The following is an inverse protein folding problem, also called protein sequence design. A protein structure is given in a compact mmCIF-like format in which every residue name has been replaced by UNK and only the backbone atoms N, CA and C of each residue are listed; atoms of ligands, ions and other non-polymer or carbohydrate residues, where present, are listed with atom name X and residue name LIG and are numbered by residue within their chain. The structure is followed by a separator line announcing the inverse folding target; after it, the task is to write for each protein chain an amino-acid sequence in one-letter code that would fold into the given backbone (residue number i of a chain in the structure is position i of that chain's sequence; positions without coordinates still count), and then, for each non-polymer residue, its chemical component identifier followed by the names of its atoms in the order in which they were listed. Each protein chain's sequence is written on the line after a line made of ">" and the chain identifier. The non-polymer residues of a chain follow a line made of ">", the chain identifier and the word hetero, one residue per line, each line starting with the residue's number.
data_IF_686693378783
#
_entry.id   IF_686693378783
#
_cell.length_a   1.000
_cell.length_b   1.000
_cell.length_c   1.000
_cell.angle_alpha   90.00
_cell.angle_beta   90.00
_cell.angle_gamma   90.00
#
_symmetry.space_group_name_H-M   'P 1'
#
loop_
_entity.id
_entity.type
_entity.pdbx_description
1 polymer ?
#
# COMPACT_ATOMS: atom_id res chain seq x y z
N UNK A 1 -53.56 -16.88 -10.81
CA UNK A 1 -52.36 -16.13 -10.54
C UNK A 1 -51.07 -17.43 -10.99
N UNK A 2 -50.12 -17.08 -12.23
CA UNK A 2 -48.91 -17.93 -12.12
C UNK A 2 -48.03 -17.99 -11.44
N UNK A 3 -48.17 -19.09 -10.12
CA UNK A 3 -46.42 -19.20 -9.52
C UNK A 3 -44.87 -18.71 -10.22
N UNK A 4 -45.17 -19.12 -11.95
CA UNK A 4 -43.73 -19.01 -12.43
C UNK A 4 -43.27 -17.90 -12.46
N UNK A 5 -44.52 -16.49 -12.66
CA UNK A 5 -43.88 -15.24 -12.42
C UNK A 5 -43.54 -14.50 -10.57
N UNK A 6 -43.46 -15.46 -9.51
CA UNK A 6 -43.28 -15.10 -8.23
C UNK A 6 -41.69 -15.91 -8.36
N UNK A 7 -41.50 -17.00 -8.41
CA UNK A 7 -40.22 -17.40 -8.92
C UNK A 7 -39.06 -17.05 -9.70
N UNK A 8 -39.49 -16.05 -10.90
CA UNK A 8 -38.49 -15.05 -11.19
C UNK A 8 -38.18 -14.56 -10.41
N UNK A 9 -39.23 -13.55 -9.88
CA UNK A 9 -38.57 -12.48 -8.80
C UNK A 9 -37.64 -12.88 -8.07
N UNK A 10 -37.79 -13.99 -7.20
CA UNK A 10 -37.18 -14.61 -6.08
C UNK A 10 -35.55 -14.69 -6.36
N UNK A 11 -35.62 -15.72 -7.93
CA UNK A 11 -34.00 -15.78 -8.39
C UNK A 11 -33.15 -14.32 -8.84
N UNK A 12 -34.14 -13.80 -9.42
CA UNK A 12 -33.66 -12.08 -9.83
C UNK A 12 -33.21 -11.04 -8.76
N UNK A 13 -34.18 -11.43 -7.45
CA UNK A 13 -33.47 -10.41 -6.00
C UNK A 13 -32.45 -11.75 -5.80
N UNK A 14 -32.13 -12.17 -5.27
CA UNK A 14 -31.14 -13.75 -5.05
C UNK A 14 -29.79 -13.03 -5.58
N UNK A 15 -29.91 -13.23 -7.30
CA UNK A 15 -28.73 -13.19 -7.95
C UNK A 15 -28.14 -11.79 -7.74
N UNK A 16 -29.41 -10.69 -7.81
CA UNK A 16 -28.86 -9.20 -7.18
C UNK A 16 -28.09 -9.19 -5.70
N UNK A 17 -28.44 -9.45 -5.06
CA UNK A 17 -27.40 -9.64 -3.51
C UNK A 17 -26.65 -10.25 -3.58
N UNK A 18 -26.50 -11.25 -4.41
CA UNK A 18 -24.78 -12.31 -4.40
C UNK A 18 -24.45 -11.23 -5.13
N UNK A 19 -24.63 -10.72 -6.56
CA UNK A 19 -23.64 -9.75 -6.91
C UNK A 19 -23.12 -9.22 -6.46
N UNK A 20 -24.23 -8.21 -5.57
CA UNK A 20 -23.83 -6.84 -4.59
C UNK A 20 -22.70 -7.35 -3.54
N UNK A 21 -22.77 -8.88 -3.21
CA UNK A 21 -21.80 -9.31 -2.09
C UNK A 21 -20.10 -9.22 -2.87
N UNK A 22 -20.38 -10.30 -3.88
CA UNK A 22 -18.88 -10.02 -4.49
C UNK A 22 -18.60 -9.04 -4.44
N UNK A 23 -18.99 -7.84 -5.78
CA UNK A 23 -18.51 -6.32 -5.57
C UNK A 23 -17.80 -6.30 -4.40
N UNK A 24 -18.51 -6.15 -3.29
CA UNK A 24 -18.65 -5.27 -2.15
C UNK A 24 -17.36 -5.70 -0.87
N UNK A 25 -17.46 -7.42 -1.15
CA UNK A 25 -16.15 -8.20 -0.69
C UNK A 25 -14.88 -8.00 -1.71
N UNK A 26 -15.08 -8.02 -2.51
CA UNK A 26 -13.73 -7.82 -3.27
C UNK A 26 -13.34 -6.28 -3.26
N UNK A 27 -13.65 -5.50 -3.33
CA UNK A 27 -13.38 -4.08 -3.62
C UNK A 27 -12.27 -4.26 -2.11
N UNK A 28 -13.09 -4.90 -1.00
CA UNK A 28 -12.25 -5.01 0.29
C UNK A 28 -11.41 -5.94 0.33
N UNK A 29 -11.29 -6.73 -0.26
CA UNK A 29 -9.62 -7.27 -0.49
C UNK A 29 -9.19 -7.31 -1.49
N UNK A 30 -9.37 -6.03 -2.29
CA UNK A 30 -8.27 -5.44 -2.93
C UNK A 30 -7.81 -4.25 -2.18
N UNK A 31 -8.50 -3.57 -1.43
CA UNK A 31 -7.71 -2.45 -0.73
C UNK A 31 -7.28 -3.17 0.19
N UNK A 32 -7.46 -4.37 0.81
CA UNK A 32 -6.08 -4.96 2.02
C UNK A 32 -5.06 -5.50 1.22
N UNK A 33 -4.82 -6.18 0.08
CA UNK A 33 -3.66 -6.24 -1.24
C UNK A 33 -3.07 -4.76 -1.33
N UNK A 34 -3.63 -4.02 -1.69
CA UNK A 34 -3.23 -2.57 -2.04
C UNK A 34 -2.39 -2.20 -0.74
N UNK A 35 -3.18 -2.31 0.40
CA UNK A 35 -2.25 -1.89 1.73
C UNK A 35 -0.44 -2.65 2.21
N UNK A 36 -0.94 -3.92 1.82
CA UNK A 36 0.02 -4.86 2.22
C UNK A 36 0.89 -4.71 1.04
N UNK A 37 0.57 -4.40 -0.24
CA UNK A 37 2.02 -3.85 -0.79
C UNK A 37 2.80 -2.51 -0.68
N UNK A 38 1.70 -1.70 -0.56
CA UNK A 38 2.36 -0.74 0.12
C UNK A 38 3.61 -0.99 1.22
N UNK A 39 3.01 -1.42 2.20
CA UNK A 39 3.46 -1.96 3.44
C UNK A 39 5.12 -2.58 3.18
N UNK A 40 4.95 -3.20 2.41
CA UNK A 40 6.32 -4.30 1.27
C UNK A 40 6.87 -3.38 1.10
N UNK A 41 6.88 -2.19 0.36
CA UNK A 41 7.36 -1.09 -0.83
C UNK A 41 8.30 -0.47 0.48
N UNK A 42 7.32 -0.02 1.42
CA UNK A 42 7.68 0.86 2.57
C UNK A 42 9.10 0.07 3.36
N UNK A 43 8.84 -0.89 3.68
CA UNK A 43 9.85 -1.55 4.86
C UNK A 43 10.93 -1.89 3.78
N UNK A 44 11.04 -2.49 2.56
CA UNK A 44 12.00 -2.35 1.72
C UNK A 44 12.67 -1.21 1.51
N UNK A 45 11.65 -0.16 1.12
CA UNK A 45 12.90 1.15 1.05
C UNK A 45 13.05 1.65 2.46
N UNK A 46 12.91 1.56 3.33
CA UNK A 46 13.69 1.99 4.61
C UNK A 46 14.62 1.07 5.19
N UNK A 47 14.84 -0.04 4.52
CA UNK A 47 15.72 -1.26 4.41
C UNK A 47 16.97 -0.83 3.84
N UNK A 48 16.27 -0.64 2.47
CA UNK A 48 17.60 0.13 1.68
C UNK A 48 18.06 1.31 1.73
N UNK A 49 17.70 2.13 1.98
CA UNK A 49 17.91 3.39 2.97
C UNK A 49 18.99 3.32 3.53
N UNK A 50 18.73 2.56 4.77
CA UNK A 50 18.91 2.95 5.82
C UNK A 50 20.21 2.25 5.97
N UNK A 51 20.28 1.09 5.21
CA UNK A 51 21.78 0.49 4.71
C UNK A 51 22.75 1.30 3.79
N UNK A 52 22.31 2.11 3.24
CA UNK A 52 23.42 2.78 2.27
C UNK A 52 23.65 4.11 3.04
N UNK A 53 22.40 4.97 3.81
CA UNK A 53 22.74 5.79 4.67
C UNK A 53 23.89 5.73 6.07
N UNK A 54 23.83 4.32 6.30
CA UNK A 54 25.00 4.27 7.56
C UNK A 54 25.93 4.36 7.09
N UNK A 55 27.20 5.34 7.98
CA UNK A 55 28.41 5.34 7.97
C UNK A 55 29.01 5.62 9.46
N UNK A 56 29.86 4.74 9.61
CA UNK A 56 30.36 4.84 11.50
C UNK A 56 29.43 4.66 12.16
N UNK A 57 28.41 3.41 12.04
CA UNK A 57 27.40 3.02 13.05
C UNK A 57 26.21 3.73 12.95
N UNK A 58 26.02 5.33 12.13
CA UNK A 58 24.80 6.00 12.15
C UNK A 58 24.39 6.47 11.12
N UNK A 59 23.38 6.55 10.72
CA UNK A 59 22.17 6.95 9.55
C UNK A 59 22.43 7.98 8.97
N UNK A 60 22.72 8.84 7.80
CA UNK A 60 22.70 10.06 7.90
C UNK A 60 21.45 10.88 7.05
N UNK A 61 20.52 11.52 7.37
CA UNK A 61 18.98 12.05 6.68
C UNK A 61 19.09 12.42 5.27
N UNK A 62 20.43 13.02 5.35
CA UNK A 62 20.36 13.53 3.82
C UNK A 62 20.38 12.41 2.76
N UNK A 63 21.28 11.75 3.14
CA UNK A 63 21.79 10.19 2.52
C UNK A 63 20.47 9.39 2.78
N UNK A 64 19.51 9.22 3.98
CA UNK A 64 18.60 8.17 3.76
C UNK A 64 17.23 8.66 2.68
N UNK A 65 17.11 10.11 2.71
CA UNK A 65 16.18 10.85 1.65
C UNK A 65 16.57 10.41 0.12
N UNK A 66 17.38 10.61 -0.24
CA UNK A 66 18.49 10.32 -1.61
C UNK A 66 18.08 8.76 -2.24
N UNK A 67 18.74 7.94 -1.11
CA UNK A 67 18.74 6.10 -1.36
C UNK A 67 17.27 5.83 -1.57
N UNK A 68 16.14 6.49 -0.23
CA UNK A 68 14.71 6.07 -0.86
C UNK A 68 14.20 6.59 -1.47
N UNK A 69 14.33 7.58 -2.32
CA UNK A 69 13.98 8.11 -3.40
C UNK A 69 14.53 7.66 -4.49
N UNK A 70 15.60 7.16 -4.86
CA UNK A 70 16.06 6.08 -6.28
C UNK A 70 15.20 5.12 -5.67
N UNK A 71 15.16 4.70 -4.65
CA UNK A 71 14.93 3.24 -4.78
C UNK A 71 13.17 2.74 -5.44
N UNK A 72 12.43 4.32 -4.78
CA UNK A 72 10.86 4.23 -4.65
C UNK A 72 11.05 4.69 -6.57
N UNK A 73 11.81 5.28 -7.03
CA UNK A 73 11.64 5.32 -8.75
C UNK A 73 11.27 4.05 -9.04
N UNK A 74 12.86 3.22 -8.84
CA UNK A 74 12.16 2.24 -9.66
C UNK A 74 11.16 1.17 -8.96
N UNK A 75 11.17 1.44 -7.66
CA UNK A 75 9.82 0.23 -7.46
C UNK A 75 8.07 1.07 -7.57
N UNK A 76 8.03 2.52 -8.00
CA UNK A 76 6.95 2.91 -8.31
C UNK A 76 6.56 2.17 -10.07
N UNK A 77 7.90 2.18 -10.56
CA UNK A 77 7.40 2.03 -12.18
C UNK A 77 6.92 0.64 -12.21
N UNK A 78 8.16 -0.33 -11.05
CA UNK A 78 7.58 -1.74 -11.29
C UNK A 78 6.18 -2.26 -10.54
N UNK A 79 5.65 -1.51 -9.60
CA UNK A 79 4.62 -1.35 -8.85
C UNK A 79 3.28 -0.91 -9.48
N UNK A 80 3.33 -0.50 -10.08
CA UNK A 80 2.55 0.68 -10.76
C UNK A 80 1.64 1.58 -9.74
N UNK A 81 2.53 1.62 -8.76
CA UNK A 81 2.01 2.80 -7.41
C UNK A 81 1.92 4.72 -7.51
N UNK A 82 0.97 5.18 -7.05
CA UNK A 82 0.82 6.40 -7.21
C UNK A 82 1.35 6.79 -5.80
N UNK A 83 2.83 7.54 -5.79
CA UNK A 83 3.34 7.56 -4.58
C UNK A 83 2.43 9.25 -4.38
N UNK A 84 1.94 9.79 -3.33
CA UNK A 84 1.37 10.81 -2.72
C UNK A 84 2.17 11.69 -1.91
N UNK A 85 2.70 10.88 -0.79
CA UNK A 85 4.10 11.55 -0.27
C UNK A 85 5.15 10.58 0.20
N UNK A 86 6.45 10.66 0.80
CA UNK A 86 7.42 10.00 0.84
C UNK A 86 8.41 10.59 1.94
N UNK A 87 8.36 10.82 3.13
CA UNK A 87 8.62 11.21 4.23
C UNK A 87 9.54 10.40 5.43
N UNK A 88 11.01 11.32 5.01
CA UNK A 88 11.73 10.31 5.72
C UNK A 88 12.81 10.83 7.04
N UNK A 89 12.86 10.17 7.98
CA UNK A 89 13.51 10.74 9.12
C UNK A 89 14.47 9.83 9.85
N UNK A 90 15.78 10.38 11.06
CA UNK A 90 16.02 9.59 11.36
C UNK A 90 16.09 9.75 13.19
N UNK A 91 15.71 8.93 13.76
CA UNK A 91 15.70 9.04 14.86
C UNK A 91 16.58 8.47 15.77
N UNK A 92 17.67 8.93 16.50
CA UNK A 92 18.57 8.48 16.96
C UNK A 92 19.56 7.07 16.40
N UNK A 93 19.73 5.71 16.08
CA UNK A 93 20.58 5.03 14.87
C UNK A 93 19.04 4.27 13.96
N UNK A 94 17.78 4.69 14.36
CA UNK A 94 16.58 4.15 13.55
C UNK A 94 16.39 5.42 12.63
N UNK A 95 16.38 4.71 11.10
CA UNK A 95 15.64 5.16 10.34
C UNK A 95 14.13 5.17 9.90
N UNK A 96 13.56 5.69 9.59
CA UNK A 96 12.20 5.87 9.03
C UNK A 96 11.58 6.46 8.12
N UNK A 97 10.61 6.07 8.11
CA UNK A 97 9.67 6.22 6.28
C UNK A 97 8.41 6.23 6.43
N UNK A 98 7.97 7.50 5.89
CA UNK A 98 6.34 7.13 5.66
C UNK A 98 6.06 6.96 4.48
N UNK A 99 5.25 6.21 4.09
CA UNK A 99 4.80 6.21 2.71
C UNK A 99 3.70 6.61 2.62
N UNK A 100 3.37 7.24 1.80
CA UNK A 100 1.33 7.54 1.26
C UNK A 100 1.20 7.55 -0.01
N UNK A 101 0.56 6.25 -0.46
CA UNK A 101 0.17 5.80 -1.96
C UNK A 101 -1.25 5.86 -2.00
N UNK A 102 -1.78 6.37 -3.22
CA UNK A 102 -3.46 6.45 -3.68
C UNK A 102 -3.58 4.53 -4.80
N UNK A 103 -4.19 4.56 -3.77
CA UNK A 103 -4.83 2.98 -4.32
C UNK A 103 -6.05 3.39 -5.59
N UNK A 104 -5.65 2.95 -6.86
CA UNK A 104 -6.42 2.97 -7.89
C UNK A 104 -7.23 1.45 -7.80
N UNK A 105 -8.79 1.72 -7.57
CA UNK A 105 -9.34 0.93 -7.66
C UNK A 105 -9.41 0.15 -9.16
N UNK A 106 -9.44 -0.99 -9.56
CA UNK A 106 -9.11 -1.67 -10.30
C UNK A 106 -10.77 -1.88 -11.51
N UNK A 107 -12.21 -1.21 -10.61
CA UNK A 107 -13.48 -1.37 -11.34
C UNK A 107 -13.61 -0.29 -11.77
N UNK A 108 -12.51 0.64 -11.40
CA UNK A 108 -12.90 2.70 -12.12
C UNK A 108 -14.19 3.15 -11.43
N UNK A 109 -14.96 2.23 -10.58
CA UNK A 109 -15.53 3.08 -9.31
C UNK A 109 -14.93 4.12 -8.70
N UNK A 110 -15.31 5.45 -9.00
CA UNK A 110 -14.72 6.29 -8.22
C UNK A 110 -15.13 6.63 -6.56
N UNK A 111 -15.50 5.50 -5.81
CA UNK A 111 -15.98 5.36 -5.00
C UNK A 111 -14.81 5.35 -3.35
N UNK A 112 -13.47 5.25 -4.07
CA UNK A 112 -12.55 5.46 -3.34
C UNK A 112 -11.18 5.53 -3.84
N UNK A 113 -10.64 6.99 -4.58
CA UNK A 113 -9.31 7.10 -4.26
C UNK A 113 -8.88 7.28 -2.97
N UNK A 114 -8.81 6.17 -2.45
CA UNK A 114 -8.23 6.33 -0.75
C UNK A 114 -6.73 6.13 -0.41
N UNK A 115 -6.02 7.26 0.10
CA UNK A 115 -4.77 6.74 0.01
C UNK A 115 -4.47 6.79 1.28
N UNK A 116 -3.65 5.67 1.37
CA UNK A 116 -3.17 4.57 1.90
C UNK A 116 -1.99 4.99 2.74
N UNK A 117 -1.33 5.21 4.02
CA UNK A 117 -0.41 5.61 4.49
C UNK A 117 0.17 4.22 5.44
N UNK A 118 1.71 4.78 5.31
CA UNK A 118 2.01 2.81 6.08
C UNK A 118 3.22 4.08 6.42
N UNK A 119 3.95 3.17 7.57
CA UNK A 119 5.22 3.58 8.07
C UNK A 119 5.95 2.45 8.63
N UNK A 120 7.26 2.45 8.20
CA UNK A 120 8.05 1.72 8.48
C UNK A 120 9.63 2.08 9.27
N UNK A 121 10.39 1.39 10.34
CA UNK A 121 11.69 1.59 10.54
C UNK A 121 12.48 0.52 10.37
N UNK A 122 13.82 1.18 10.12
CA UNK A 122 14.87 0.24 10.11
C UNK A 122 15.87 0.49 10.96
N UNK A 123 16.92 -0.36 11.84
CA UNK A 123 17.48 -0.40 12.84
C UNK A 123 19.15 -1.39 12.12
N UNK A 124 19.92 -1.03 12.19
CA UNK A 124 20.97 -2.10 12.38
C UNK A 124 21.17 -2.37 14.02
N UNK A 125 21.72 -4.01 13.92
CA UNK A 125 21.70 -4.76 14.35
C UNK A 125 23.04 -5.11 14.76
N UNK A 126 24.13 -4.57 13.78
CA UNK A 126 25.25 -4.81 14.15
C UNK A 126 26.20 -3.78 14.81
N UNK A 127 26.25 -4.78 16.18
CA UNK A 127 27.31 -4.13 17.52
C UNK A 127 28.21 -5.00 16.85
N UNK A 128 29.30 -4.62 16.78
CA UNK A 128 30.85 -4.86 16.85
C UNK A 128 31.40 -4.05 17.94
#
# INVERSE_FOLDING_TARGET
>A
MSERGSIAILIATYLSIILLAVIGFGSVGIAMLAGHRIQGVTDYAVLYGHDRAVRAGKPSAGRLKVEIRNFLESAVSAERLQIVSADSWVAGENSHLRLCARHRDPFGLRVSSMIVCREAAAKSFLVL
#
